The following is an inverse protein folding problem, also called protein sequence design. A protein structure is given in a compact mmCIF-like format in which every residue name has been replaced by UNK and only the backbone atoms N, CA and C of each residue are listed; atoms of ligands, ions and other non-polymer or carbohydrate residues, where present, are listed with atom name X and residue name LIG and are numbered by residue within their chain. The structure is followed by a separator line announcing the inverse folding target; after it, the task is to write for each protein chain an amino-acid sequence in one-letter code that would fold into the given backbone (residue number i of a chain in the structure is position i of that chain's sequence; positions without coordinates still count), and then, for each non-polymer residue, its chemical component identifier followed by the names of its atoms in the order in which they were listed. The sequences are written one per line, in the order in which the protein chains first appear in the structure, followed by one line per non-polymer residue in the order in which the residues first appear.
data_IF_606092995636
#
_entry.id   IF_606092995636
#
_cell.length_a   1.000
_cell.length_b   1.000
_cell.length_c   1.000
_cell.angle_alpha   90.00
_cell.angle_beta   90.00
_cell.angle_gamma   90.00
#
_symmetry.space_group_name_H-M   'P 1'
#
loop_
_entity.id
_entity.type
_entity.pdbx_description
1 polymer ?
#
# COMPACT_ATOMS: atom_id res chain seq x y z
N UNK A 1 0.42 -1.03 -57.93
CA UNK A 1 1.45 -1.00 -57.57
C UNK A 1 1.07 0.20 -55.71
N UNK A 2 0.37 0.01 -54.83
CA UNK A 2 -0.15 0.59 -53.97
C UNK A 2 -0.42 -0.23 -52.15
N UNK A 3 1.18 -1.01 -51.88
CA UNK A 3 1.10 -1.47 -50.77
C UNK A 3 2.24 -1.21 -49.78
N UNK A 4 2.96 -0.05 -50.02
CA UNK A 4 4.41 -0.08 -49.47
C UNK A 4 4.02 1.51 -48.45
N UNK A 5 3.07 2.09 -48.58
CA UNK A 5 2.86 3.37 -47.60
C UNK A 5 2.01 3.25 -46.22
N UNK A 6 1.67 2.54 -45.95
CA UNK A 6 0.88 2.05 -44.53
C UNK A 6 1.58 1.53 -43.67
N UNK A 7 2.57 0.17 -43.66
CA UNK A 7 3.53 -0.25 -43.32
C UNK A 7 4.23 0.01 -42.48
N UNK A 8 5.10 1.06 -43.53
CA UNK A 8 6.19 2.11 -43.05
C UNK A 8 5.92 3.28 -42.00
N UNK A 9 4.45 3.86 -41.87
CA UNK A 9 3.64 4.37 -41.00
C UNK A 9 3.40 3.61 -39.39
N UNK A 10 2.78 2.61 -39.74
CA UNK A 10 2.71 1.78 -38.33
C UNK A 10 3.74 1.38 -37.69
N UNK A 11 5.23 0.98 -38.35
CA UNK A 11 6.10 0.57 -37.77
C UNK A 11 7.14 1.78 -37.46
N UNK A 12 6.85 3.43 -38.06
CA UNK A 12 7.27 3.94 -37.46
C UNK A 12 6.04 4.49 -35.85
N UNK A 13 5.28 4.18 -35.92
CA UNK A 13 4.26 4.32 -35.21
C UNK A 13 4.43 3.96 -33.66
N UNK A 14 4.72 2.12 -34.03
CA UNK A 14 5.19 1.63 -33.11
C UNK A 14 6.27 1.88 -32.19
N UNK A 15 7.43 2.20 -33.05
CA UNK A 15 8.88 2.32 -32.69
C UNK A 15 8.54 4.09 -31.58
N UNK A 16 7.79 4.92 -31.87
CA UNK A 16 7.62 6.08 -30.82
C UNK A 16 6.94 5.88 -29.52
N UNK A 17 6.17 4.90 -30.19
CA UNK A 17 5.16 4.26 -28.64
C UNK A 17 6.57 3.44 -27.67
N UNK A 18 6.55 2.90 -28.59
CA UNK A 18 7.90 1.86 -27.35
C UNK A 18 9.30 2.76 -27.00
N UNK A 19 9.37 3.51 -27.74
CA UNK A 19 10.22 4.61 -27.05
C UNK A 19 10.25 5.65 -26.40
N UNK A 20 8.88 5.85 -26.23
CA UNK A 20 8.16 6.98 -24.86
C UNK A 20 8.06 5.79 -24.02
N UNK A 21 7.76 4.94 -23.93
CA UNK A 21 7.50 3.89 -22.54
C UNK A 21 8.90 3.53 -21.91
N UNK A 22 9.72 3.23 -22.93
CA UNK A 22 11.59 2.66 -22.16
C UNK A 22 11.72 3.86 -21.84
N UNK A 23 11.89 5.47 -22.05
CA UNK A 23 12.06 6.53 -21.76
C UNK A 23 11.59 7.04 -20.17
N UNK A 24 10.19 6.80 -19.84
CA UNK A 24 9.13 6.82 -19.24
C UNK A 24 9.64 5.95 -17.86
N UNK A 25 10.09 4.81 -18.18
CA UNK A 25 10.78 3.40 -17.30
C UNK A 25 12.04 3.55 -16.81
N UNK A 26 12.84 4.32 -16.93
CA UNK A 26 13.92 4.51 -16.60
C UNK A 26 14.63 6.08 -15.46
N UNK A 27 13.26 6.80 -15.73
CA UNK A 27 13.89 7.98 -14.64
C UNK A 27 13.53 7.49 -13.25
N UNK A 28 12.79 6.90 -12.88
CA UNK A 28 12.85 6.34 -11.24
C UNK A 28 13.79 5.53 -10.47
N UNK A 29 14.67 4.91 -11.32
CA UNK A 29 15.69 3.95 -10.65
C UNK A 29 16.64 4.06 -10.12
N UNK A 30 17.37 5.44 -9.93
CA UNK A 30 18.42 5.95 -9.60
C UNK A 30 18.41 6.98 -8.18
N UNK A 31 17.47 7.12 -7.39
CA UNK A 31 17.36 6.68 -5.64
C UNK A 31 16.88 5.58 -5.26
N UNK A 32 17.03 4.29 -5.77
CA UNK A 32 17.66 3.07 -4.91
C UNK A 32 18.43 3.26 -3.50
N UNK A 33 18.21 3.82 -2.56
CA UNK A 33 18.95 3.86 -1.35
C UNK A 33 18.71 2.20 -1.12
N UNK A 34 19.81 1.67 -1.33
CA UNK A 34 20.20 0.41 -0.54
C UNK A 34 19.80 0.26 0.68
N UNK A 35 19.58 -0.73 1.14
CA UNK A 35 19.57 -1.32 2.09
C UNK A 35 18.06 -1.15 2.87
N UNK A 36 16.71 -1.34 2.99
CA UNK A 36 15.60 -1.42 3.65
C UNK A 36 14.91 -2.91 2.91
N UNK A 37 15.15 -4.10 3.71
CA UNK A 37 14.14 -4.87 2.82
C UNK A 37 13.65 -5.88 4.39
N UNK A 38 12.44 -5.52 4.56
CA UNK A 38 11.66 -5.20 5.15
C UNK A 38 10.71 -7.04 5.03
N UNK A 39 10.39 -7.18 4.02
CA UNK A 39 10.01 -8.27 3.51
C UNK A 39 10.61 -9.53 3.45
N UNK A 40 11.80 -9.65 3.80
CA UNK A 40 12.82 -10.84 3.30
C UNK A 40 12.65 -11.06 5.56
N UNK A 41 12.39 -10.18 6.63
CA UNK A 41 12.52 -10.36 7.64
C UNK A 41 13.50 -9.87 8.17
N UNK A 42 14.68 -9.39 8.05
CA UNK A 42 15.86 -9.03 8.21
C UNK A 42 15.89 -8.01 9.42
N UNK A 43 15.04 -7.05 9.52
CA UNK A 43 14.37 -5.94 10.30
C UNK A 43 13.07 -6.07 10.58
N UNK A 44 12.88 -5.56 11.97
CA UNK A 44 10.95 -5.52 12.18
C UNK A 44 10.55 -4.37 11.44
N UNK A 45 9.28 -4.62 10.91
CA UNK A 45 8.55 -3.88 10.97
C UNK A 45 8.95 -2.39 11.37
N UNK A 46 8.25 -1.20 10.70
CA UNK A 46 8.63 0.26 11.17
C UNK A 46 7.70 0.48 12.53
N UNK A 47 7.74 0.75 13.29
CA UNK A 47 7.41 0.72 14.52
C UNK A 47 5.62 1.71 14.60
N UNK A 48 4.75 2.25 13.37
CA UNK A 48 3.94 2.94 13.11
C UNK A 48 3.25 1.87 12.43
N UNK A 49 3.86 0.48 12.23
CA UNK A 49 2.75 -0.35 11.39
C UNK A 49 2.75 -1.44 12.51
N UNK A 50 3.66 -1.74 13.56
CA UNK A 50 3.79 -2.25 14.54
C UNK A 50 2.66 -1.71 15.45
N UNK A 51 2.56 -0.42 15.80
CA UNK A 51 1.47 0.00 16.46
C UNK A 51 0.35 0.05 16.32
N UNK A 52 0.01 -0.20 14.71
CA UNK A 52 -1.11 -0.10 13.73
C UNK A 52 -1.77 -1.76 14.09
N UNK A 53 -1.47 -3.13 13.61
CA UNK A 53 -1.07 -3.95 14.22
C UNK A 53 -1.28 -4.13 15.07
N UNK A 54 -0.96 -4.05 16.69
CA UNK A 54 -1.84 -4.11 18.11
C UNK A 54 -2.53 -3.58 18.30
N UNK A 55 -2.47 -1.92 18.03
CA UNK A 55 -4.61 -1.61 17.63
C UNK A 55 -5.13 -2.23 17.52
N UNK A 56 -5.22 -3.37 16.40
CA UNK A 56 -6.08 -3.78 15.48
C UNK A 56 -6.43 -4.83 16.56
N UNK A 57 -5.57 -5.91 17.41
CA UNK A 57 -5.82 -7.05 17.91
C UNK A 57 -6.26 -6.10 18.95
N UNK A 58 -5.93 -5.00 20.28
CA UNK A 58 -6.53 -4.85 21.11
C UNK A 58 -8.31 -4.46 20.68
N UNK A 59 -8.59 -3.75 19.66
CA UNK A 59 -9.40 -3.69 19.24
C UNK A 59 -10.70 -5.03 19.11
N UNK A 60 -10.03 -5.92 18.65
CA UNK A 60 -10.41 -7.77 18.07
C UNK A 60 -10.54 -8.21 19.59
N UNK A 61 -9.37 -8.13 20.63
CA UNK A 61 -9.69 -8.29 22.10
C UNK A 61 -10.73 -7.66 23.04
N UNK A 62 -11.34 -5.99 22.66
CA UNK A 62 -12.56 -5.80 23.05
C UNK A 62 -13.36 -6.30 22.46
N UNK A 63 -13.74 -7.19 21.59
CA UNK A 63 -14.56 -7.44 20.74
C UNK A 63 -15.41 -7.05 19.90
N UNK A 64 -14.65 -6.10 19.00
CA UNK A 64 -15.53 -5.33 17.99
C UNK A 64 -15.64 -5.83 16.91
N UNK A 65 -14.66 -7.30 16.37
CA UNK A 65 -14.93 -8.11 15.64
C UNK A 65 -16.33 -8.57 15.52
N UNK A 66 -16.92 -8.43 16.55
CA UNK A 66 -18.49 -9.18 16.65
C UNK A 66 -19.30 -8.43 16.92
N UNK A 67 -19.29 -6.75 16.56
CA UNK A 67 -20.06 -5.90 16.66
C UNK A 67 -20.31 -5.36 15.34
N UNK A 68 -21.38 -4.94 14.83
CA UNK A 68 -22.12 -4.57 13.53
C UNK A 68 -21.29 -3.40 13.28
N UNK A 69 -21.53 -2.43 14.44
CA UNK A 69 -21.16 -1.49 13.98
C UNK A 69 -19.99 -0.84 14.15
N UNK A 70 -18.97 -1.73 14.68
CA UNK A 70 -17.43 -1.58 14.37
C UNK A 70 -17.33 -2.52 13.58
N UNK A 71 -17.95 -3.06 12.31
CA UNK A 71 -17.35 -3.90 11.37
C UNK A 71 -16.86 -2.66 10.02
N UNK A 72 -17.13 -1.74 9.65
CA UNK A 72 -16.60 -0.66 8.90
C UNK A 72 -15.26 -0.01 9.48
N UNK A 73 -15.36 0.35 10.93
CA UNK A 73 -13.67 0.44 11.37
C UNK A 73 -12.99 -0.96 11.30
N UNK A 74 -12.85 -1.79 11.63
CA UNK A 74 -12.24 -2.81 11.71
C UNK A 74 -11.63 -3.20 10.43
N UNK A 75 -12.91 -3.25 9.31
CA UNK A 75 -12.78 -3.11 7.76
C UNK A 75 -11.52 -2.59 7.22
N UNK A 76 -11.59 -0.92 7.53
CA UNK A 76 -10.39 -0.37 7.26
C UNK A 76 -9.16 -0.20 7.99
N UNK A 77 -9.61 -0.76 9.10
CA UNK A 77 -7.80 -1.07 9.56
C UNK A 77 -7.21 -1.97 9.29
N UNK A 78 -7.65 -2.88 9.10
CA UNK A 78 -7.07 -4.11 8.33
C UNK A 78 -6.75 -4.00 6.43
N UNK A 79 -7.76 -3.04 5.84
CA UNK A 79 -7.31 -2.52 4.58
C UNK A 79 -5.93 -1.50 4.67
N UNK A 80 -5.73 -0.81 5.32
CA UNK A 80 -4.90 0.11 5.77
C UNK A 80 -3.47 -0.63 6.51
N UNK A 81 -3.53 -1.52 6.81
CA UNK A 81 -2.47 -2.59 7.57
C UNK A 81 -2.00 -3.28 6.37
N UNK A 82 -2.60 -3.71 5.21
CA UNK A 82 -2.24 -3.96 4.17
C UNK A 82 -1.89 -3.08 3.09
N UNK A 83 -2.39 -2.24 2.88
CA UNK A 83 -1.55 -0.59 2.12
C UNK A 83 -0.52 -0.95 3.00
N UNK A 84 0.07 -0.64 4.05
CA UNK A 84 0.63 0.20 4.59
C UNK A 84 2.38 -0.41 4.42
N UNK A 85 1.70 -2.41 4.00
CA UNK A 85 2.81 -3.40 3.70
C UNK A 85 3.40 -3.46 2.48
N UNK A 86 2.21 -2.88 1.43
CA UNK A 86 2.53 -2.55 -0.11
C UNK A 86 3.23 -1.65 0.10
N UNK A 87 2.87 -0.21 0.47
CA UNK A 87 3.99 0.50 0.44
C UNK A 87 5.27 0.99 0.86
N UNK A 88 5.29 -0.19 1.97
CA UNK A 88 6.85 -1.14 2.29
C UNK A 88 7.69 -1.80 1.12
N UNK A 89 6.77 -2.05 0.31
CA UNK A 89 7.54 -3.07 -0.18
C UNK A 89 7.81 -2.21 -1.82
N UNK A 90 7.37 -1.23 -1.98
CA UNK A 90 7.74 -0.20 -2.68
C UNK A 90 8.99 1.04 -2.12
N UNK A 91 9.11 0.73 -0.68
CA UNK A 91 9.97 1.36 -0.05
C UNK A 91 9.25 2.88 0.43
N UNK A 92 8.48 3.42 -0.12
CA UNK A 92 7.57 4.56 0.49
C UNK A 92 7.45 4.57 2.43
N UNK A 93 8.27 4.56 3.23
CA UNK A 93 8.44 4.81 4.35
C UNK A 93 6.93 5.92 4.50
N UNK A 94 6.85 7.18 4.07
CA UNK A 94 6.18 7.86 4.89
C UNK A 94 5.04 7.86 4.11
N UNK A 95 4.47 6.85 3.11
CA UNK A 95 2.80 6.51 2.34
C UNK A 95 2.65 5.28 3.34
N UNK A 96 3.56 4.68 3.98
CA UNK A 96 3.23 3.46 4.78
C UNK A 96 2.93 3.96 6.48
N UNK A 97 4.04 4.72 6.84
CA UNK A 97 3.67 5.61 8.06
C UNK A 97 2.15 5.88 8.20
N UNK A 98 1.59 7.18 6.98
CA UNK A 98 0.46 7.47 6.86
C UNK A 98 -0.51 6.25 6.74
N UNK A 99 -0.52 5.27 5.88
CA UNK A 99 -1.46 4.25 5.75
C UNK A 99 -1.86 3.76 7.66
N UNK A 100 -0.17 3.26 7.85
CA UNK A 100 -0.37 2.86 9.69
C UNK A 100 -1.00 3.54 10.43
N UNK A 101 -1.03 5.19 10.21
CA UNK A 101 -1.56 5.35 11.19
C UNK A 101 -3.02 5.75 10.78
N UNK A 102 -3.78 5.54 9.55
CA UNK A 102 -5.23 5.68 9.62
C UNK A 102 -5.56 4.13 10.02
N UNK A 103 -4.85 2.81 9.38
CA UNK A 103 -5.53 1.90 10.45
C UNK A 103 -5.53 1.93 11.66
N UNK A 104 -4.58 2.63 12.52
CA UNK A 104 -4.46 2.28 13.57
C UNK A 104 -5.78 3.51 14.61
N UNK A 105 -5.79 4.77 13.64
CA UNK A 105 -6.93 5.50 14.27
C UNK A 105 -8.39 4.65 14.13
N UNK A 106 -8.36 3.76 12.96
CA UNK A 106 -9.40 2.57 12.42
C UNK A 106 -10.12 2.14 13.72
N UNK A 107 -8.77 1.00 14.08
CA UNK A 107 -8.57 0.84 15.02
C UNK A 107 -9.32 1.01 16.59
N UNK A 108 -8.18 2.17 16.83
CA UNK A 108 -8.81 2.80 18.20
C UNK A 108 -10.44 3.40 17.85
N UNK A 109 -10.66 3.55 17.16
CA UNK A 109 -12.50 3.71 16.86
C UNK A 109 -13.52 2.59 16.71
N UNK A 110 -12.96 1.83 16.36
CA UNK A 110 -13.33 0.11 16.28
C UNK A 110 -13.59 -0.60 17.89
N UNK A 111 -12.52 0.07 18.72
CA UNK A 111 -12.13 -0.34 20.50
C UNK A 111 -13.42 0.73 21.15
N UNK A 112 -13.17 1.75 20.59
CA UNK A 112 -14.24 2.75 21.25
C UNK A 112 -15.52 2.76 21.42
N UNK A 113 -15.69 1.89 19.68
CA UNK A 113 -16.88 1.63 19.76
C UNK A 113 -17.68 0.23 20.35
N UNK A 114 -16.40 -0.93 20.94
CA UNK A 114 -16.50 -2.12 21.44
C UNK A 114 -16.93 -1.88 23.26
N UNK A 115 -15.92 -0.90 23.72
CA UNK A 115 -15.82 -0.26 25.27
C UNK A 115 -16.84 0.41 25.50
N UNK A 116 -18.30 1.06 24.63
CA UNK A 116 -19.30 1.34 24.83
C UNK A 116 -20.57 0.56 24.91
N UNK A 117 -20.33 -0.87 24.36
CA UNK A 117 -21.33 -1.43 24.85
C UNK A 117 -20.87 -2.86 25.61
N UNK A 118 -20.00 -3.11 26.31
CA UNK A 118 -19.70 -3.07 27.78
C UNK A 118 -20.63 -2.63 28.32
#
# INVERSE_FOLDING_TARGET
MGARGGVARQLLALIVISGGVVLWGCSGIHLRSESYDWVTGERTAPASVMAAKAAVAEAQAAGAANLSAARYSMAKAREYILLAEDELLDRDLAAAETAAKIARQAAEEAKAIAQRRQ
#
